data_IF_533858952607
#
_entry.id   IF_533858952607
#
_cell.length_a   1.000
_cell.length_b   1.000
_cell.length_c   1.000
_cell.angle_alpha   90.00
_cell.angle_beta   90.00
_cell.angle_gamma   90.00
#
_symmetry.space_group_name_H-M   'P 1'
#
loop_
_entity.id
_entity.type
_entity.pdbx_description
1 polymer ?
#
# COMPACT_ATOMS: atom_id res chain seq x y z
N UNK A 1 21.43 1.13 6.82
CA UNK A 1 21.86 0.16 7.53
C UNK A 1 22.18 -1.17 6.95
N UNK A 2 20.69 -1.50 5.94
CA UNK A 2 20.53 -2.36 4.89
C UNK A 2 21.50 -2.08 4.08
N UNK A 3 21.92 -1.15 3.05
CA UNK A 3 22.40 -0.36 2.03
C UNK A 3 24.23 -1.18 2.15
N UNK A 4 24.68 -0.55 3.57
CA UNK A 4 25.64 -0.88 4.07
C UNK A 4 25.64 -2.71 4.32
N UNK A 5 25.08 -2.94 4.89
CA UNK A 5 24.72 -5.11 4.89
C UNK A 5 24.93 -5.66 4.09
N UNK A 6 24.26 -5.12 2.31
CA UNK A 6 24.23 -5.65 1.44
C UNK A 6 25.53 -5.41 0.46
N UNK A 7 26.38 -3.67 1.24
CA UNK A 7 27.69 -3.93 -0.11
C UNK A 7 28.85 -4.64 1.01
N UNK A 8 28.38 -5.14 2.45
CA UNK A 8 29.65 -6.06 3.12
C UNK A 8 28.84 -7.89 3.02
N UNK A 9 28.08 -8.15 3.02
CA UNK A 9 27.39 -9.47 2.20
C UNK A 9 26.23 -9.18 1.58
N UNK A 10 26.60 -9.41 0.11
CA UNK A 10 25.90 -9.33 -0.96
C UNK A 10 24.62 -10.39 -0.95
N UNK A 11 23.87 -10.38 -0.92
CA UNK A 11 22.63 -11.60 -1.05
C UNK A 11 21.56 -10.66 -2.18
N UNK A 12 21.29 -12.15 -3.32
CA UNK A 12 20.11 -11.85 -3.74
C UNK A 12 18.74 -12.06 -3.21
N UNK A 13 17.73 -11.04 -3.64
CA UNK A 13 16.25 -11.43 -3.55
C UNK A 13 16.09 -11.55 -2.07
N UNK A 14 16.66 -10.54 -1.70
CA UNK A 14 16.51 -10.57 0.02
C UNK A 14 14.70 -10.05 0.35
N UNK A 15 14.19 -9.76 -0.35
CA UNK A 15 12.52 -9.19 -0.36
C UNK A 15 12.51 -8.54 1.24
N UNK A 16 13.66 -7.12 1.34
CA UNK A 16 13.98 -6.45 2.67
C UNK A 16 12.91 -5.30 2.56
N UNK A 17 11.61 -5.63 3.75
CA UNK A 17 11.01 -5.01 4.12
C UNK A 17 10.91 -3.68 4.78
N UNK A 18 10.57 -2.93 4.70
CA UNK A 18 10.19 -0.67 5.28
C UNK A 18 9.07 -1.60 5.63
N UNK A 19 8.32 -1.29 7.28
CA UNK A 19 7.15 -1.74 7.55
C UNK A 19 6.75 -0.39 7.78
N UNK A 20 5.53 0.06 7.55
CA UNK A 20 4.51 1.65 7.53
C UNK A 20 5.63 2.38 6.29
N UNK A 21 6.68 2.97 6.06
CA UNK A 21 7.11 3.64 5.48
C UNK A 21 6.34 5.15 5.19
N UNK A 22 5.69 4.97 6.57
CA UNK A 22 5.01 6.02 6.22
C UNK A 22 5.48 7.76 6.32
N UNK A 23 6.51 8.17 6.56
CA UNK A 23 7.30 9.41 6.41
C UNK A 23 7.90 9.46 5.73
N UNK A 24 8.26 8.47 4.30
CA UNK A 24 9.71 8.35 3.58
C UNK A 24 9.37 9.61 2.70
N UNK A 25 10.70 9.54 2.61
CA UNK A 25 10.90 11.14 1.27
C UNK A 25 10.98 10.22 -0.07
N UNK A 26 10.78 11.47 -1.06
CA UNK A 26 11.65 10.78 -2.37
C UNK A 26 12.63 10.35 -2.73
N UNK A 27 13.79 10.96 -2.45
CA UNK A 27 14.99 10.22 -1.98
C UNK A 27 15.48 8.71 -1.61
N UNK A 28 14.39 8.88 -0.62
CA UNK A 28 14.29 7.58 -0.02
C UNK A 28 13.56 6.40 -0.29
N UNK A 29 12.37 6.67 -0.79
CA UNK A 29 11.56 5.68 -1.76
C UNK A 29 12.74 5.45 -3.37
N UNK A 30 13.26 6.07 -3.71
CA UNK A 30 14.00 6.27 -4.73
C UNK A 30 15.38 4.77 -4.58
N UNK A 31 15.79 5.48 -3.78
CA UNK A 31 16.74 4.40 -2.85
C UNK A 31 16.11 3.26 -2.44
N UNK A 32 15.13 3.22 -1.87
CA UNK A 32 14.70 1.55 -1.70
C UNK A 32 14.29 1.29 -3.04
N UNK A 33 13.43 1.80 -4.21
CA UNK A 33 13.71 1.00 -5.71
C UNK A 33 15.35 0.19 -5.94
N UNK A 34 16.35 1.55 -6.15
CA UNK A 34 17.46 1.11 -6.39
C UNK A 34 17.94 -0.26 -5.45
N UNK A 35 17.40 -0.94 -4.13
CA UNK A 35 17.58 -1.64 -3.37
C UNK A 35 16.80 -2.83 -3.44
N UNK A 36 16.10 -2.67 -3.88
CA UNK A 36 14.76 -3.60 -3.79
C UNK A 36 14.11 -4.31 -2.54
N UNK A 37 13.76 -2.69 -1.76
CA UNK A 37 13.63 -3.10 -0.56
C UNK A 37 11.81 -2.84 -0.72
N UNK A 38 10.96 -3.28 -0.32
CA UNK A 38 9.76 -3.69 -0.22
C UNK A 38 9.01 -2.56 0.61
N UNK A 39 8.41 -1.57 0.25
CA UNK A 39 7.70 -0.59 1.42
C UNK A 39 5.99 -1.35 1.37
N UNK A 40 6.03 -1.34 2.81
CA UNK A 40 4.83 -2.32 3.07
C UNK A 40 4.31 -0.55 4.08
N UNK A 41 2.99 -0.25 3.33
CA UNK A 41 2.29 0.69 3.90
C UNK A 41 1.24 0.69 4.92
N UNK A 42 0.94 0.94 5.93
CA UNK A 42 0.03 1.11 6.71
C UNK A 42 -0.93 2.32 6.34
N UNK A 43 -1.53 2.16 5.29
CA UNK A 43 -2.11 3.24 4.46
C UNK A 43 -3.31 3.63 5.02
N UNK A 44 -3.68 2.92 5.84
CA UNK A 44 -5.28 3.61 6.52
C UNK A 44 -5.35 4.45 8.24
N UNK A 45 -3.37 4.96 7.74
CA UNK A 45 -3.71 6.22 8.97
C UNK A 45 -3.93 7.34 8.40
N UNK A 46 -3.50 7.21 6.95
CA UNK A 46 -4.36 8.29 5.92
C UNK A 46 -5.77 8.73 6.76
N UNK A 47 -6.69 7.59 6.50
CA UNK A 47 -7.95 7.49 6.63
C UNK A 47 -7.94 7.98 8.32
N UNK A 48 -7.67 7.01 9.23
CA UNK A 48 -8.50 6.94 10.25
C UNK A 48 -7.51 8.17 11.05
N UNK A 49 -6.51 8.58 11.16
CA UNK A 49 -5.66 10.27 11.52
C UNK A 49 -4.83 10.61 10.80
N UNK A 50 -5.13 11.26 9.47
CA UNK A 50 -5.36 12.17 8.22
C UNK A 50 -5.39 13.16 9.33
N UNK A 51 -6.41 13.52 9.64
CA UNK A 51 -6.85 14.89 10.04
C UNK A 51 -5.94 15.36 11.35
N UNK A 52 -5.52 14.69 12.30
CA UNK A 52 -5.11 14.83 13.53
C UNK A 52 -3.26 14.46 12.49
N UNK A 53 -3.09 14.22 11.90
CA UNK A 53 -1.78 14.22 11.18
C UNK A 53 -1.34 15.76 10.19
N UNK A 54 -2.35 15.80 10.08
CA UNK A 54 -2.49 17.82 9.34
C UNK A 54 -2.51 19.06 9.83
N UNK A 55 -3.17 18.80 11.36
CA UNK A 55 -3.77 19.66 12.21
C UNK A 55 -2.59 19.82 13.37
N UNK A 56 -2.28 18.85 13.88
CA UNK A 56 -1.18 18.41 15.18
C UNK A 56 -0.31 18.12 15.33
N UNK A 57 0.11 16.78 14.06
CA UNK A 57 1.50 16.25 14.43
C UNK A 57 2.48 16.17 13.28
N UNK A 58 2.36 16.73 12.23
CA UNK A 58 3.04 16.59 10.96
C UNK A 58 2.74 18.15 10.20
N UNK A 59 1.90 18.82 10.27
CA UNK A 59 1.27 19.95 9.66
C UNK A 59 0.98 19.39 8.06
N UNK A 60 0.38 20.67 7.10
CA UNK A 60 0.06 20.33 6.05
C UNK A 60 0.73 19.54 5.08
N UNK A 61 2.17 20.38 5.01
CA UNK A 61 3.12 19.57 3.84
C UNK A 61 3.38 18.79 3.90
N UNK A 62 3.46 17.70 5.62
CA UNK A 62 4.01 16.25 5.62
C UNK A 62 3.08 15.52 5.65
N UNK A 63 2.12 16.04 5.71
CA UNK A 63 0.75 15.15 6.20
C UNK A 63 0.18 14.66 4.70
N UNK A 64 0.43 15.37 3.73
CA UNK A 64 -0.20 15.14 2.21
C UNK A 64 1.06 14.07 1.60
N UNK A 65 2.23 14.21 2.00
CA UNK A 65 2.22 13.03 1.89
C UNK A 65 2.90 12.11 2.58
N UNK A 66 2.12 11.91 3.25
CA UNK A 66 2.17 10.53 4.26
C UNK A 66 2.00 8.99 3.44
N UNK A 67 2.38 7.79 3.85
CA UNK A 67 2.57 6.95 3.11
C UNK A 67 2.52 7.15 1.70
N UNK A 68 3.66 7.64 0.91
CA UNK A 68 3.65 7.92 -0.33
C UNK A 68 3.47 6.71 -1.22
N UNK A 69 2.64 6.32 -1.79
CA UNK A 69 2.19 5.22 -3.07
C UNK A 69 2.51 5.58 -4.29
N UNK A 70 2.32 7.06 -4.26
CA UNK A 70 2.42 7.33 -5.55
C UNK A 70 3.87 7.66 -6.03
N UNK A 71 4.39 8.11 -5.18
CA UNK A 71 6.06 8.01 -5.16
C UNK A 71 6.44 6.49 -5.75
N UNK A 72 5.86 5.42 -4.67
CA UNK A 72 6.58 4.35 -4.89
C UNK A 72 6.01 3.45 -6.31
N UNK A 73 5.53 4.03 -7.01
CA UNK A 73 4.43 3.36 -8.18
C UNK A 73 5.13 4.31 -9.14
N UNK A 74 5.82 5.77 -9.09
CA UNK A 74 6.34 6.44 -10.19
C UNK A 74 8.00 5.84 -10.56
N UNK A 75 8.44 5.16 -9.25
CA UNK A 75 9.81 4.74 -8.87
C UNK A 75 9.82 3.13 -9.26
N UNK A 76 8.63 2.55 -10.50
CA UNK A 76 8.37 1.34 -10.12
C UNK A 76 8.73 0.06 -9.24
N UNK A 77 8.50 1.08 -8.08
CA UNK A 77 8.91 0.34 -6.50
C UNK A 77 7.71 -0.97 -6.00
N UNK A 78 7.82 -2.02 -6.06
CA UNK A 78 6.39 -3.28 -6.02
C UNK A 78 6.65 -2.34 -4.32
N UNK A 79 5.25 -2.34 -3.96
CA UNK A 79 5.12 -2.18 -2.29
C UNK A 79 3.57 -2.89 -2.14
N UNK A 80 3.84 -3.06 -0.57
CA UNK A 80 2.22 -3.79 0.06
C UNK A 80 1.43 -2.76 0.87
N UNK A 81 0.22 -2.97 0.90
CA UNK A 81 -0.66 -2.22 1.57
C UNK A 81 -1.02 -3.05 3.31
N UNK A 82 -1.10 -2.36 4.18
CA UNK A 82 -1.62 -3.66 5.45
C UNK A 82 -2.35 -2.33 6.48
N UNK A 83 -3.29 -2.91 7.52
CA UNK A 83 -4.23 -2.62 8.22
C UNK A 83 -3.10 -2.36 9.71
N UNK A 84 -2.17 -3.25 9.67
CA UNK A 84 -1.61 -3.20 10.99
C UNK A 84 -2.88 -3.88 12.30
N UNK A 85 -3.72 -4.77 11.97
CA UNK A 85 -4.16 -5.13 12.78
C UNK A 85 -3.10 -5.95 14.21
N UNK A 86 -3.98 -5.17 15.32
CA UNK A 86 -5.46 -4.78 15.69
C UNK A 86 -4.92 -3.07 16.09
N UNK A 87 -4.42 -2.38 15.29
CA UNK A 87 -4.41 -0.93 15.39
C UNK A 87 -5.52 -0.01 14.63
N UNK A 88 -5.86 -1.38 13.53
CA UNK A 88 -7.37 -0.81 13.19
C UNK A 88 -7.87 -2.17 12.68
N UNK A 89 -9.27 -2.05 12.14
CA UNK A 89 -9.99 -3.29 11.73
C UNK A 89 -9.37 -4.05 10.41
N UNK A 90 -9.13 -4.91 10.54
CA UNK A 90 -9.65 -5.94 9.03
C UNK A 90 -10.11 -5.53 8.00
N UNK A 91 -9.68 -4.50 7.16
CA UNK A 91 -10.92 -4.46 6.11
C UNK A 91 -9.84 -4.03 4.80
N UNK A 92 -9.88 -5.18 3.65
CA UNK A 92 -9.21 -4.95 2.70
C UNK A 92 -9.27 -4.06 1.31
N UNK A 93 -10.72 -3.48 1.19
CA UNK A 93 -11.25 -2.64 0.66
C UNK A 93 -10.94 -1.07 1.12
N UNK A 94 -10.90 -1.14 2.64
CA UNK A 94 -10.79 -0.18 2.71
C UNK A 94 -8.66 0.67 3.10
N UNK A 95 -8.26 -0.67 2.33
CA UNK A 95 -6.79 -0.37 2.13
C UNK A 95 -6.72 0.24 0.78
N UNK A 96 -7.50 -0.16 -0.16
CA UNK A 96 -7.63 0.23 -1.94
C UNK A 96 -8.19 1.74 -1.58
N UNK A 97 -9.37 1.48 -0.96
CA UNK A 97 -9.96 2.93 -1.38
C UNK A 97 -9.16 4.22 -0.45
N UNK A 98 -8.66 3.73 0.33
CA UNK A 98 -7.29 4.51 1.17
C UNK A 98 -6.37 5.16 0.31
N UNK A 99 -5.71 3.83 -0.88
CA UNK A 99 -4.54 4.43 -1.59
C UNK A 99 -5.25 4.75 -2.55
N UNK A 100 -6.35 4.80 -3.00
CA UNK A 100 -6.88 5.62 -3.89
C UNK A 100 -7.24 6.64 -3.89
N UNK A 101 -8.54 7.58 -2.87
CA UNK A 101 -8.82 8.78 -2.69
C UNK A 101 -8.10 9.38 -1.80
N UNK A 102 -7.29 8.93 -1.04
CA UNK A 102 -6.14 9.67 -0.34
C UNK A 102 -6.80 10.63 1.20
N UNK A 103 -8.61 10.27 1.20
CA UNK A 103 -9.02 11.17 2.43
C UNK A 103 -9.19 10.61 3.53
N UNK A 104 -8.99 11.61 4.73
CA UNK A 104 -9.46 10.89 5.69
C UNK A 104 -10.19 10.93 6.60
N UNK A 105 -10.92 10.49 7.40
CA UNK A 105 -12.23 9.93 7.95
C UNK A 105 -13.01 11.09 8.21
N UNK A 106 -12.24 12.38 8.11
CA UNK A 106 -13.15 13.76 7.95
C UNK A 106 -13.25 14.35 6.95
N UNK A 107 -13.04 13.56 5.48
CA UNK A 107 -13.28 13.99 4.50
C UNK A 107 -12.21 15.06 3.61
N UNK A 108 -10.87 15.19 4.53
CA UNK A 108 -9.82 15.81 4.12
C UNK A 108 -9.07 14.95 2.99
N UNK A 109 -8.18 16.11 2.07
CA UNK A 109 -7.90 15.64 0.84
C UNK A 109 -6.31 15.23 1.49
N UNK A 110 -5.60 14.57 1.36
CA UNK A 110 -3.93 13.93 2.13
C UNK A 110 -3.49 13.62 0.71
N UNK A 111 -3.30 13.87 -0.31
CA UNK A 111 -2.18 14.38 -1.27
C UNK A 111 -3.07 13.66 -2.52
N UNK A 112 -4.20 13.18 -2.61
CA UNK A 112 -5.04 12.24 -3.76
C UNK A 112 -3.67 12.70 -5.24
N UNK A 113 -3.48 13.94 -5.79
CA UNK A 113 -3.17 14.34 -6.95
C UNK A 113 -1.74 13.56 -6.95
N UNK A 114 -0.97 13.87 -5.79
CA UNK A 114 0.65 13.53 -6.12
C UNK A 114 1.19 12.00 -5.90
N UNK A 115 -0.18 11.42 -4.36
CA UNK A 115 0.30 10.40 -3.74
C UNK A 115 -1.04 9.01 -4.00
N UNK A 116 -2.50 9.29 -4.62
CA UNK A 116 -3.40 8.60 -5.27
C UNK A 116 -2.57 7.54 -6.10
N UNK A 117 -3.09 6.55 -6.12
CA UNK A 117 -2.89 5.33 -7.00
C UNK A 117 -3.90 4.46 -7.68
N UNK A 118 -4.29 4.34 -8.86
CA UNK A 118 -4.71 3.64 -9.43
C UNK A 118 -5.68 2.55 -8.89
N UNK A 119 -6.49 1.86 -8.92
CA UNK A 119 -7.46 1.02 -8.21
C UNK A 119 -6.51 -0.84 -8.46
N UNK A 120 -5.95 -0.76 -9.85
CA UNK A 120 -5.45 -2.18 -9.98
C UNK A 120 -4.10 -2.10 -9.28
N UNK A 121 -3.49 -1.23 -9.34
CA UNK A 121 -2.21 -0.98 -8.08
C UNK A 121 -2.41 -1.14 -6.96
N UNK A 122 -3.36 -0.71 -6.17
CA UNK A 122 -3.78 -1.02 -5.20
C UNK A 122 -4.32 -2.47 -4.53
N UNK A 123 -5.08 -2.91 -5.41
CA UNK A 123 -5.28 -4.38 -5.86
C UNK A 123 -3.88 -5.38 -5.66
N UNK A 124 -2.76 -4.81 -6.26
CA UNK A 124 -1.79 -5.61 -6.47
C UNK A 124 -0.86 -6.01 -4.59
N UNK A 125 -0.94 -4.49 -4.36
CA UNK A 125 -0.46 -4.50 -2.95
C UNK A 125 -1.00 -5.10 -2.12
N UNK A 126 -2.40 -5.79 -2.15
CA UNK A 126 -3.05 -6.38 -1.13
C UNK A 126 -3.20 -7.99 -1.54
N UNK A 127 -2.72 -8.30 -2.71
CA UNK A 127 -2.50 -9.93 -3.37
C UNK A 127 -1.07 -10.03 -3.85
N UNK A 128 -0.92 -10.03 -5.42
CA UNK A 128 0.31 -10.26 -5.60
C UNK A 128 1.62 -9.46 -4.86
N UNK A 129 1.70 -8.06 -4.54
CA UNK A 129 3.04 -7.75 -4.07
C UNK A 129 3.14 -8.32 -2.57
N UNK A 130 1.62 -8.77 -2.06
CA UNK A 130 1.66 -9.32 -0.53
C UNK A 130 2.14 -10.59 -0.84
N UNK A 131 1.98 -11.40 -1.89
CA UNK A 131 2.37 -12.68 -1.58
C UNK A 131 3.88 -12.96 -2.53
N UNK A 132 4.30 -12.12 -3.17
CA UNK A 132 5.78 -11.64 -3.46
C UNK A 132 6.89 -11.46 -2.13
N UNK A 133 6.18 -10.51 -1.41
CA UNK A 133 6.97 -9.82 0.09
C UNK A 133 6.79 -11.40 1.11
N UNK A 134 5.97 -12.63 0.79
CA UNK A 134 6.31 -13.99 1.52
C UNK A 134 7.06 -14.67 0.99
N UNK A 135 7.28 -14.86 -0.47
CA UNK A 135 7.94 -15.44 -1.02
C UNK A 135 6.90 -16.67 -1.64
N UNK A 136 6.03 -16.35 -1.83
CA UNK A 136 4.91 -17.19 -2.13
C UNK A 136 3.76 -16.85 -3.44
N UNK A 137 4.29 -15.82 -4.17
CA UNK A 137 4.09 -15.94 -5.34
C UNK A 137 3.89 -16.39 -6.66
N UNK A 138 4.45 -17.61 -6.52
CA UNK A 138 4.76 -18.88 -6.92
C UNK A 138 2.98 -20.16 -6.56
N UNK A 139 2.57 -19.72 -5.59
CA UNK A 139 1.26 -20.38 -5.11
C UNK A 139 0.09 -19.88 -5.04
N UNK A 140 0.38 -18.32 -4.55
CA UNK A 140 -1.08 -17.76 -4.59
C UNK A 140 -0.86 -16.26 -4.92
N UNK A 141 -1.92 -15.85 -4.90
CA UNK A 141 -2.01 -13.81 -4.93
C UNK A 141 -1.96 -13.54 -6.45
N UNK A 142 -2.31 -14.44 -7.34
CA UNK A 142 -3.35 -14.25 -8.51
C UNK A 142 -3.94 -15.16 -9.18
N UNK A 143 -4.55 -14.92 -10.09
CA UNK A 143 -5.63 -16.29 -10.16
C UNK A 143 -4.87 -16.71 -11.65
N UNK A 144 -4.09 -18.43 -11.37
CA UNK A 144 -3.55 -18.79 -12.31
C UNK A 144 -3.60 -20.44 -12.63
N UNK A 145 -3.50 -21.29 -13.57
CA UNK A 145 -3.11 -22.35 -13.37
C UNK A 145 -1.87 -22.89 -12.43
N UNK A 146 -1.82 -23.73 -11.45
CA UNK A 146 -1.26 -24.33 -10.42
C UNK A 146 -0.93 -23.56 -8.94
N UNK A 147 -1.62 -22.47 -8.93
CA UNK A 147 -1.99 -21.58 -7.91
C UNK A 147 -3.46 -22.06 -6.69
N UNK A 148 -3.02 -22.02 -5.62
CA UNK A 148 -4.22 -21.68 -4.66
C UNK A 148 -5.65 -21.24 -4.88
N UNK A 149 -6.78 -21.92 -4.83
CA UNK A 149 -7.94 -21.53 -5.13
C UNK A 149 -8.79 -20.52 -3.90
N UNK A 150 -7.59 -19.61 -3.84
CA UNK A 150 -7.76 -18.81 -2.58
C UNK A 150 -8.95 -17.59 -3.51
N UNK A 151 -10.07 -17.56 -3.63
CA UNK A 151 -10.63 -16.43 -4.55
C UNK A 151 -11.71 -15.57 -3.27
N UNK A 152 -11.97 -14.17 -3.38
CA UNK A 152 -12.76 -13.41 -3.26
C UNK A 152 -14.05 -13.15 -4.01
N UNK A 153 -15.40 -13.50 -3.71
CA UNK A 153 -16.07 -12.61 -4.63
C UNK A 153 -16.83 -11.64 -4.22
N UNK A 154 -16.67 -10.37 -4.96
CA UNK A 154 -17.16 -9.37 -4.81
C UNK A 154 -18.67 -9.07 -6.02
N UNK A 155 -19.50 -8.49 -5.10
CA UNK A 155 -20.97 -8.06 -5.75
C UNK A 155 -20.23 -7.06 -6.91
N UNK A 156 -19.91 -6.37 -6.65
CA UNK A 156 -19.51 -5.70 -7.67
C UNK A 156 -17.84 -5.27 -8.25
N UNK A 157 -17.72 -4.98 -10.05
CA UNK A 157 -16.25 -4.80 -9.97
C UNK A 157 -15.56 -3.68 -9.57
N UNK A 158 -14.37 -4.00 -8.66
CA UNK A 158 -13.71 -2.41 -8.42
C UNK A 158 -13.21 -1.56 -9.07
N UNK A 159 -12.83 -2.17 -10.49
CA UNK A 159 -12.19 -1.50 -11.44
C UNK A 159 -13.64 -0.92 -12.46
N UNK A 160 -14.50 -0.74 -12.11
CA UNK A 160 -15.73 0.23 -12.60
C UNK A 160 -16.67 1.01 -11.74
N UNK A 161 -16.47 0.19 -10.61
CA UNK A 161 -17.60 1.32 -9.64
C UNK A 161 -16.49 2.75 -9.60
N UNK A 162 -17.53 3.88 -8.99
CA UNK A 162 -16.85 4.51 -8.70
C UNK A 162 -15.82 4.47 -7.39
N UNK A 163 -14.59 5.10 -7.58
CA UNK A 163 -13.80 4.99 -6.40
C UNK A 163 -14.08 5.15 -5.12
N UNK A 164 -14.80 6.38 -4.70
CA UNK A 164 -15.84 6.30 -3.59
C UNK A 164 -16.17 5.21 -2.84
N UNK A 165 -16.71 4.73 -3.49
CA UNK A 165 -17.59 3.53 -3.53
C UNK A 165 -17.10 2.05 -2.53
N UNK A 166 -15.70 1.96 -3.55
CA UNK A 166 -14.78 0.48 -3.48
C UNK A 166 -14.76 0.42 -1.74
N UNK A 167 -14.84 1.16 -1.05
CA UNK A 167 -14.62 0.70 0.49
C UNK A 167 -16.50 -0.66 0.61
N UNK A 168 -17.44 0.22 0.16
CA UNK A 168 -18.91 -0.27 0.52
C UNK A 168 -19.11 -1.29 -0.42
N UNK A 169 -18.22 -2.16 -1.41
CA UNK A 169 -18.80 -2.96 -1.91
C UNK A 169 -18.51 -4.59 -1.04
N UNK A 170 -19.65 -5.08 -1.32
CA UNK A 170 -19.84 -6.33 -0.30
C UNK A 170 -19.11 -7.56 -0.67
N UNK A 171 -18.63 -8.48 0.02
CA UNK A 171 -18.13 -9.35 -0.11
C UNK A 171 -19.15 -10.70 -0.06
N UNK A 172 -19.33 -11.31 -1.72
CA UNK A 172 -20.11 -12.32 -1.93
C UNK A 172 -20.25 -13.40 -1.27
N UNK A 173 -19.04 -14.10 -1.42
CA UNK A 173 -18.26 -15.45 -1.16
C UNK A 173 -16.78 -15.09 -0.72
#
# INVERSE_FOLDING_TARGET
AYEEAQRQSPRDDTRFIVIHSQMARSDQIERMSRLEAIPSFFITHTYFWGDRHYAIFMGPERAVRMSPTGDALRCNLPFTLHNDTFVTPIDPLLLVWSAVNRLSYGGRDLGKAEQGIPVLEALKGITINAARQGFEEGVKGSIEPGKFADFVVLDENPLAVDPMHLKDIEIAA
#
